data_IF_712357039148
#
_entry.id   IF_712357039148
#
_cell.length_a   1.000
_cell.length_b   1.000
_cell.length_c   1.000
_cell.angle_alpha   90.00
_cell.angle_beta   90.00
_cell.angle_gamma   90.00
#
_symmetry.space_group_name_H-M   'P 1'
#
loop_
_entity.id
_entity.type
_entity.pdbx_description
1 polymer ?
#
# COMPACT_ATOMS: atom_id res chain seq x y z
N UNK A 1 6.66 8.65 -20.28
CA UNK A 1 5.81 8.26 -19.30
C UNK A 1 5.93 9.03 -18.25
N UNK A 2 4.89 10.02 -17.59
CA UNK A 2 4.64 11.24 -16.71
C UNK A 2 4.80 10.85 -15.40
N UNK A 3 4.80 9.46 -15.19
CA UNK A 3 4.97 8.92 -13.68
C UNK A 3 6.73 9.65 -13.67
N UNK A 4 7.29 10.06 -12.14
CA UNK A 4 8.61 10.83 -12.10
C UNK A 4 8.89 10.04 -10.82
N UNK A 5 10.06 10.12 -10.03
CA UNK A 5 10.67 10.36 -8.70
C UNK A 5 10.32 11.45 -7.57
N UNK A 6 9.28 11.11 -6.52
CA UNK A 6 8.66 12.40 -5.98
C UNK A 6 7.15 12.00 -6.11
N UNK A 7 6.47 11.28 -7.22
CA UNK A 7 5.00 11.51 -6.86
C UNK A 7 4.37 10.28 -5.86
N UNK A 8 3.29 11.20 -5.68
CA UNK A 8 2.76 10.46 -4.00
C UNK A 8 1.27 10.65 -4.56
N UNK A 9 0.87 9.26 -3.90
CA UNK A 9 -0.84 9.24 -3.65
C UNK A 9 -1.26 8.73 -2.12
N UNK A 10 -2.33 9.26 -1.34
CA UNK A 10 -2.49 9.17 -0.02
C UNK A 10 -4.23 9.10 -0.66
N UNK A 11 -4.62 7.37 -0.09
CA UNK A 11 -5.93 7.36 -0.23
C UNK A 11 -6.63 6.86 1.57
N UNK A 12 -7.80 7.57 1.56
CA UNK A 12 -8.29 6.99 2.35
C UNK A 12 -9.35 5.54 2.88
N UNK A 13 -9.14 4.73 4.03
CA UNK A 13 -9.65 3.58 4.17
C UNK A 13 -10.22 3.24 5.45
N UNK A 14 -11.37 2.48 5.30
CA UNK A 14 -11.85 1.95 6.61
C UNK A 14 -11.46 0.68 6.92
N UNK A 15 -11.32 0.14 8.40
CA UNK A 15 -10.93 -1.24 8.89
C UNK A 15 -11.89 -2.19 9.01
N UNK A 16 -12.46 -2.74 7.82
CA UNK A 16 -13.77 -3.36 7.49
C UNK A 16 -13.22 -4.42 6.75
N UNK A 17 -14.75 -5.50 6.80
CA UNK A 17 -14.93 -6.94 5.84
C UNK A 17 -13.26 -7.32 5.55
N UNK A 18 -12.83 -7.98 4.71
CA UNK A 18 -11.44 -8.30 4.10
C UNK A 18 -10.68 -7.68 4.64
N UNK A 19 -10.32 -6.67 5.07
CA UNK A 19 -9.30 -6.29 6.20
C UNK A 19 -9.12 -6.59 7.96
N UNK A 20 -9.83 -7.03 7.89
CA UNK A 20 -10.27 -7.60 9.30
C UNK A 20 -9.51 -9.02 9.50
N UNK A 21 -8.98 -9.34 10.95
CA UNK A 21 -8.50 -10.76 11.39
C UNK A 21 -9.25 -10.23 13.06
N UNK A 22 -9.23 -11.31 13.40
CA UNK A 22 -9.21 -12.15 14.98
C UNK A 22 -8.41 -13.00 15.42
N UNK A 23 -6.92 -13.19 14.45
CA UNK A 23 -5.80 -14.20 14.65
C UNK A 23 -6.43 -15.42 14.70
N UNK A 24 -7.43 -16.02 14.00
CA UNK A 24 -7.89 -17.11 14.31
C UNK A 24 -8.56 -17.67 15.31
N UNK A 25 -9.53 -16.96 16.18
CA UNK A 25 -9.58 -16.49 16.85
C UNK A 25 -9.29 -16.02 18.04
N UNK A 26 -8.08 -15.91 18.81
CA UNK A 26 -7.01 -15.87 19.43
C UNK A 26 -6.97 -14.00 20.28
N UNK A 27 -8.05 -13.30 19.74
CA UNK A 27 -8.09 -11.86 19.97
C UNK A 27 -9.53 -11.62 20.28
N UNK A 28 -9.72 -10.99 21.22
CA UNK A 28 -11.66 -11.06 21.83
C UNK A 28 -12.30 -10.06 20.72
N UNK A 29 -11.49 -9.15 19.80
CA UNK A 29 -12.35 -8.67 18.83
C UNK A 29 -11.21 -8.37 17.27
N UNK A 30 -11.78 -7.64 16.43
CA UNK A 30 -11.37 -7.78 14.84
C UNK A 30 -10.34 -6.80 14.74
N UNK A 31 -8.98 -6.33 14.32
CA UNK A 31 -8.32 -5.68 13.40
C UNK A 31 -7.60 -5.60 12.64
N UNK A 32 -6.94 -4.49 11.80
CA UNK A 32 -6.38 -4.52 10.37
C UNK A 32 -5.64 -5.71 10.61
N UNK A 33 -6.01 -6.67 9.63
CA UNK A 33 -4.78 -7.51 9.53
C UNK A 33 -3.83 -7.11 8.49
N UNK A 34 -2.25 -7.72 8.79
CA UNK A 34 -1.45 -7.60 8.21
C UNK A 34 -1.28 -7.90 6.35
N UNK A 35 -1.82 -8.98 5.94
CA UNK A 35 -2.12 -9.08 4.76
C UNK A 35 -3.20 -8.07 4.07
N UNK A 36 -4.29 -7.55 4.82
CA UNK A 36 -5.06 -6.40 4.78
C UNK A 36 -4.67 -4.53 5.03
N UNK A 37 -3.40 -4.59 5.32
CA UNK A 37 -2.63 -3.18 5.35
C UNK A 37 -1.75 -3.43 4.16
N UNK A 38 -1.31 -4.57 3.76
CA UNK A 38 -0.62 -4.55 2.88
C UNK A 38 -1.05 -4.18 1.07
N UNK A 39 -2.49 -4.97 1.42
CA UNK A 39 -3.15 -4.78 -0.08
C UNK A 39 -3.53 -3.17 -0.22
N UNK A 40 -3.80 -2.74 0.97
CA UNK A 40 -3.82 -1.22 0.46
C UNK A 40 -2.60 -0.72 0.19
N UNK A 41 -1.67 -0.49 0.63
CA UNK A 41 -0.81 -0.42 0.51
C UNK A 41 -0.05 -0.27 -1.22
N UNK A 42 -0.29 -2.02 -1.46
CA UNK A 42 -0.25 -2.39 -3.14
C UNK A 42 -1.36 -1.45 -4.06
N UNK A 43 -2.27 -1.64 -3.40
CA UNK A 43 -3.30 -0.76 -4.26
C UNK A 43 -3.11 0.91 -4.05
N UNK A 44 -2.72 1.41 -3.44
CA UNK A 44 -2.53 2.72 -3.48
C UNK A 44 -1.38 2.84 -4.51
N UNK A 45 -0.53 1.82 -4.28
CA UNK A 45 1.16 2.13 -5.52
C UNK A 45 0.73 2.13 -6.58
N UNK A 46 -0.35 0.72 -7.08
CA UNK A 46 -0.30 0.23 -8.23
C UNK A 46 -1.32 1.30 -8.63
N UNK A 47 -2.48 1.96 -8.41
CA UNK A 47 -3.11 3.28 -8.86
C UNK A 47 -2.42 4.33 -9.17
N UNK A 48 -1.61 4.92 -8.42
CA UNK A 48 -0.49 5.89 -8.22
C UNK A 48 0.64 5.59 -9.49
N UNK A 49 0.81 4.27 -9.83
CA UNK A 49 1.67 4.10 -11.06
C UNK A 49 0.94 4.24 -12.22
N UNK A 50 -0.27 3.56 -12.42
CA UNK A 50 -1.11 3.20 -13.40
C UNK A 50 -1.28 4.66 -14.00
N UNK A 51 -1.64 5.73 -13.24
CA UNK A 51 -2.40 6.85 -13.50
C UNK A 51 -0.74 7.41 -14.00
N UNK A 52 0.11 7.23 -13.55
CA UNK A 52 1.38 7.78 -15.03
C UNK A 52 2.57 7.42 -15.83
N UNK A 53 1.65 5.72 -16.02
CA UNK A 53 1.85 4.75 -17.11
C UNK A 53 1.80 5.53 -18.68
N UNK A 54 2.32 4.99 -19.89
CA UNK A 54 1.43 5.21 -20.93
C UNK A 54 0.49 4.11 -21.44
N UNK A 55 -0.51 4.33 -22.24
CA UNK A 55 -0.86 3.60 -22.55
C UNK A 55 -1.07 2.02 -23.13
N UNK A 56 -1.05 1.12 -22.52
CA UNK A 56 -0.81 -0.35 -22.75
C UNK A 56 -0.48 -0.91 -22.05
N UNK A 57 0.05 -0.08 -20.85
CA UNK A 57 1.22 -0.36 -19.45
C UNK A 57 0.33 -0.53 -18.08
N UNK A 58 0.95 -1.44 -17.36
CA UNK A 58 0.39 -1.44 -16.00
C UNK A 58 1.26 -2.29 -15.27
N UNK A 59 1.32 -2.55 -13.96
CA UNK A 59 2.33 -2.80 -13.34
C UNK A 59 1.55 -4.25 -12.41
N UNK A 60 2.84 -4.84 -11.57
CA UNK A 60 2.35 -6.04 -10.73
C UNK A 60 3.35 -5.81 -9.82
N UNK A 61 2.68 -6.49 -8.58
CA UNK A 61 3.90 -6.55 -7.49
C UNK A 61 4.85 -7.34 -7.73
N UNK A 62 5.60 -6.68 -7.19
CA UNK A 62 7.34 -7.62 -7.12
C UNK A 62 7.71 -8.24 -5.85
N UNK A 63 7.69 -6.99 -4.78
CA UNK A 63 8.11 -6.85 -3.35
C UNK A 63 7.49 -6.28 -2.35
N UNK A 64 6.88 -6.63 -0.94
CA UNK A 64 6.68 -6.08 -0.64
C UNK A 64 7.96 -6.43 1.11
N UNK A 65 8.43 -4.98 1.49
CA UNK A 65 9.21 -5.39 2.71
C UNK A 65 8.77 -4.24 3.87
N UNK A 66 7.43 -4.47 5.05
CA UNK A 66 7.31 -3.42 5.83
C UNK A 66 6.88 -4.22 7.06
N UNK A 67 6.69 -3.63 7.84
CA UNK A 67 6.61 -3.72 9.38
C UNK A 67 5.51 -3.16 9.90
N UNK A 68 4.29 -4.06 10.29
CA UNK A 68 2.83 -3.44 11.05
C UNK A 68 3.44 -3.28 13.03
N UNK A 69 3.49 -2.08 12.86
CA UNK A 69 4.29 -1.77 14.16
C UNK A 69 2.61 -1.23 14.99
N UNK A 70 1.50 -1.18 14.66
CA UNK A 70 1.02 -1.16 15.63
C UNK A 70 -0.80 -1.65 15.22
N UNK A 71 -1.19 -1.88 16.07
CA UNK A 71 -3.05 -2.33 15.79
C UNK A 71 -3.98 -1.33 15.32
N UNK A 72 -4.76 -1.12 14.46
CA UNK A 72 -6.17 -0.59 14.43
C UNK A 72 -7.08 -1.75 14.52
N UNK A 73 -8.57 -1.26 15.25
CA UNK A 73 -9.15 -2.21 15.34
C UNK A 73 -10.89 -1.29 14.41
N UNK A 74 -11.68 -2.46 14.63
CA UNK A 74 -13.08 -2.26 13.40
C UNK A 74 -13.18 -1.33 13.47
N UNK A 75 -13.72 -0.41 11.96
CA UNK A 75 -14.06 0.74 12.11
C UNK A 75 -13.44 2.02 12.57
N UNK A 76 -11.86 1.74 12.67
CA UNK A 76 -10.93 2.86 12.90
C UNK A 76 -10.81 3.50 11.28
N UNK A 77 -10.06 4.80 11.03
CA UNK A 77 -10.10 5.41 9.28
C UNK A 77 -8.60 5.66 9.53
N UNK A 78 -8.09 5.26 8.77
CA UNK A 78 -6.79 4.85 8.30
C UNK A 78 -6.51 5.72 6.95
N UNK A 79 -5.13 6.18 6.66
CA UNK A 79 -4.93 6.86 5.43
C UNK A 79 -3.96 6.15 5.02
N UNK A 80 -3.42 5.14 3.85
CA UNK A 80 -2.55 4.97 3.00
C UNK A 80 -1.71 5.56 2.02
N UNK A 81 -0.54 6.03 2.29
CA UNK A 81 0.32 6.77 1.37
C UNK A 81 1.43 5.85 0.34
N UNK A 82 2.26 6.17 -0.70
CA UNK A 82 3.10 5.72 -1.56
C UNK A 82 3.36 7.20 -1.83
N UNK A 83 4.96 6.97 -1.89
CA UNK A 83 5.50 7.74 -2.80
C UNK A 83 7.14 7.51 -3.85
N UNK A 84 6.71 7.53 -5.12
CA UNK A 84 7.86 6.93 -6.22
C UNK A 84 9.17 7.30 -5.24
N UNK A 85 9.98 6.66 -5.31
CA UNK A 85 11.66 6.37 -4.96
C UNK A 85 12.60 6.81 -5.48
N UNK A 86 12.17 5.65 -6.26
CA UNK A 86 13.25 5.18 -7.44
C UNK A 86 12.06 4.87 -8.68
N UNK A 87 12.96 4.60 -10.12
CA UNK A 87 12.56 4.27 -11.42
C UNK A 87 14.02 3.32 -12.11
N UNK A 88 14.14 2.08 -11.93
CA UNK A 88 14.95 1.30 -12.67
C UNK A 88 14.72 1.01 -14.01
N UNK A 89 15.38 1.29 -15.26
CA UNK A 89 15.11 0.78 -16.60
C UNK A 89 13.62 1.26 -17.02
N UNK A 90 12.84 2.38 -16.44
CA UNK A 90 11.13 2.65 -16.43
C UNK A 90 10.42 0.67 -16.77
N UNK A 91 10.92 0.04 -15.80
CA UNK A 91 10.33 -1.53 -15.36
C UNK A 91 10.20 -1.15 -14.07
N UNK A 92 11.30 -1.44 -13.30
CA UNK A 92 11.22 -1.37 -11.97
C UNK A 92 10.48 0.27 -10.74
N UNK A 93 9.78 0.30 -10.14
CA UNK A 93 8.81 1.19 -9.50
C UNK A 93 9.49 1.01 -8.29
N UNK A 94 10.31 1.46 -7.34
CA UNK A 94 10.56 1.56 -5.60
C UNK A 94 9.57 2.53 -5.01
N UNK A 95 8.73 2.23 -4.15
CA UNK A 95 7.78 3.07 -3.52
C UNK A 95 8.60 3.18 -2.09
N UNK A 96 8.38 4.13 -1.01
CA UNK A 96 8.19 3.92 0.10
C UNK A 96 6.73 4.24 0.39
N UNK A 97 6.23 3.13 1.30
CA UNK A 97 4.79 3.39 1.60
C UNK A 97 4.73 3.38 3.48
N UNK A 98 3.48 4.05 3.84
CA UNK A 98 3.39 4.15 5.05
C UNK A 98 1.52 3.86 5.13
N UNK A 99 1.04 3.37 6.16
CA UNK A 99 -0.34 3.77 7.09
C UNK A 99 -0.45 3.72 8.47
N UNK A 100 -1.16 4.90 8.08
CA UNK A 100 -2.00 5.93 9.41
C UNK A 100 -3.01 6.11 10.22
N UNK A 101 -3.26 5.92 11.29
CA UNK A 101 -4.19 6.32 11.39
C UNK A 101 -4.39 7.36 12.31
N UNK A 102 -5.13 8.61 12.03
CA UNK A 102 -4.48 10.00 12.56
C UNK A 102 -2.79 10.18 12.25
N UNK A 103 -2.28 10.95 13.59
CA UNK A 103 -0.71 11.03 13.77
C UNK A 103 -0.21 9.57 13.84
N UNK A 104 -1.21 8.37 14.32
CA UNK A 104 -0.09 7.16 14.96
C UNK A 104 0.36 6.11 13.39
N UNK A 105 1.42 5.89 13.27
CA UNK A 105 2.03 5.09 12.23
C UNK A 105 1.61 3.38 12.47
N UNK A 106 0.32 3.22 11.49
CA UNK A 106 0.48 1.02 11.86
C UNK A 106 1.23 0.52 11.25
N UNK A 107 2.23 0.80 10.18
CA UNK A 107 2.71 0.15 9.51
C UNK A 107 3.69 1.13 7.85
N UNK A 108 4.60 0.44 8.26
CA UNK A 108 5.84 1.58 7.32
C UNK A 108 6.94 0.40 6.61
N UNK A 109 7.55 0.91 5.03
CA UNK A 109 8.18 0.06 4.69
C UNK A 109 8.46 0.27 3.06
N UNK A 110 8.81 -0.21 2.20
CA UNK A 110 8.98 0.07 0.89
C UNK A 110 8.29 -1.34 0.18
N UNK A 111 8.03 -1.24 -1.74
CA UNK A 111 7.03 -1.87 -1.95
C UNK A 111 7.57 -1.67 -3.63
N UNK A 112 8.16 -2.63 -4.12
CA UNK A 112 8.51 -2.94 -5.65
C UNK A 112 7.31 -3.04 -6.65
N UNK A 113 7.12 -2.42 -7.63
CA UNK A 113 5.97 -3.02 -8.83
C UNK A 113 6.55 -3.33 -10.00
N UNK A 114 6.71 -3.51 -11.05
CA UNK A 114 7.05 -4.30 -12.26
C UNK A 114 6.24 -3.76 -13.13
N UNK A 115 6.62 -3.08 -14.23
CA UNK A 115 5.95 -2.42 -15.19
C UNK A 115 5.66 -3.83 -16.50
N UNK A 116 4.48 -3.81 -16.82
CA UNK A 116 3.96 -5.14 -17.78
C UNK A 116 3.63 -4.96 -19.09
N UNK A 117 3.47 -5.27 -20.10
CA UNK A 117 2.32 -4.78 -21.17
C UNK A 117 1.01 -5.42 -20.66
N UNK A 118 -0.13 -4.86 -21.05
CA UNK A 118 -1.33 -4.83 -20.31
C UNK A 118 -2.16 -6.39 -20.96
#
# INVERSE_FOLDING_TARGET
>A
MTLSVGAERTDEFVVEGRLLTDVGGTLSRQVLSTPGMISMMERNASILSFEGLPEGKATVGFEVCVKHVAAAVEGARCTVHARLREIVDDRKLRFDVEVREGARTLGLGTHERRVIER
#
